data_IF_314226251187
#
_entry.id   IF_314226251187
#
_cell.length_a   1.000
_cell.length_b   1.000
_cell.length_c   1.000
_cell.angle_alpha   90.00
_cell.angle_beta   90.00
_cell.angle_gamma   90.00
#
_symmetry.space_group_name_H-M   'P 1'
#
loop_
_entity.id
_entity.type
_entity.pdbx_description
1 polymer ?
#
# COMPACT_ATOMS: atom_id res chain seq x y z
N UNK A 1 1.84 -0.73 -7.89
CA UNK A 1 2.18 -2.12 -7.50
C UNK A 1 2.15 -2.75 -8.18
N UNK A 2 2.63 -3.98 -7.75
CA UNK A 2 2.96 -5.12 -8.61
C UNK A 2 2.23 -6.71 -8.29
N UNK A 3 1.24 -6.81 -9.28
CA UNK A 3 0.11 -7.75 -9.38
C UNK A 3 0.71 -9.33 -9.53
N UNK A 4 0.02 -10.10 -8.56
CA UNK A 4 0.33 -11.49 -9.21
C UNK A 4 -0.77 -12.45 -8.94
N UNK A 5 -0.96 -13.45 -9.56
CA UNK A 5 -2.67 -14.16 -9.93
C UNK A 5 -2.09 -15.50 -9.43
N UNK A 6 -2.67 -16.44 -8.50
CA UNK A 6 -2.64 -17.86 -8.56
C UNK A 6 -3.88 -18.66 -7.66
N UNK A 7 -4.08 -19.56 -8.81
CA UNK A 7 -5.48 -20.25 -9.20
C UNK A 7 -6.74 -19.10 -8.87
N UNK A 8 -7.14 -18.70 -7.53
CA UNK A 8 -8.37 -17.49 -7.30
C UNK A 8 -8.23 -16.51 -6.26
N UNK A 9 -6.99 -16.71 -6.22
CA UNK A 9 -6.05 -15.41 -5.07
C UNK A 9 -4.81 -14.76 -6.10
N UNK A 10 -5.42 -13.11 -5.80
CA UNK A 10 -5.11 -11.99 -6.63
C UNK A 10 -3.77 -11.22 -5.09
N UNK A 11 -3.20 -11.21 -5.51
CA UNK A 11 -2.05 -10.72 -4.26
C UNK A 11 -1.62 -9.53 -5.17
N UNK A 12 -1.18 -8.14 -4.22
CA UNK A 12 -0.25 -7.55 -4.66
C UNK A 12 1.16 -7.17 -3.63
N UNK A 13 2.44 -6.42 -4.43
CA UNK A 13 3.45 -5.77 -3.64
C UNK A 13 2.78 -4.42 -3.40
N UNK A 14 2.82 -3.71 -2.48
CA UNK A 14 3.36 -2.78 -1.81
C UNK A 14 4.30 -2.55 -0.90
N UNK A 15 5.40 -1.77 -2.10
CA UNK A 15 7.01 -1.66 -1.17
C UNK A 15 7.19 0.25 -2.32
N UNK A 16 8.08 0.47 -1.46
CA UNK A 16 9.11 1.56 -1.53
C UNK A 16 8.26 3.23 -1.83
N UNK A 17 7.39 3.29 -0.40
CA UNK A 17 6.91 4.34 -0.20
C UNK A 17 8.03 5.17 0.37
N UNK A 18 8.24 6.10 -0.44
CA UNK A 18 9.49 7.31 0.05
C UNK A 18 9.15 8.70 -0.25
N UNK A 19 9.26 9.17 1.27
CA UNK A 19 8.83 10.89 1.03
C UNK A 19 10.32 11.57 1.13
N UNK A 20 10.83 12.56 -0.04
CA UNK A 20 11.73 13.56 -0.10
C UNK A 20 11.40 14.15 1.32
N UNK A 21 13.13 13.89 2.23
CA UNK A 21 12.75 14.84 3.69
C UNK A 21 12.10 16.12 3.49
N UNK A 22 12.40 16.82 2.52
CA UNK A 22 11.42 18.55 2.28
C UNK A 22 9.94 18.40 2.29
N UNK A 23 9.35 17.06 1.79
CA UNK A 23 8.42 17.17 1.53
C UNK A 23 7.57 16.49 2.61
N UNK A 24 8.33 15.72 3.93
CA UNK A 24 7.48 14.61 4.66
C UNK A 24 6.81 15.76 5.92
N UNK A 25 5.89 15.23 6.45
CA UNK A 25 4.75 15.77 6.99
C UNK A 25 3.60 16.44 6.02
N UNK A 26 3.25 16.40 4.94
CA UNK A 26 2.46 16.84 3.61
C UNK A 26 1.33 15.60 3.57
N UNK A 27 1.36 14.54 4.21
CA UNK A 27 0.64 13.54 3.74
C UNK A 27 1.10 12.85 2.34
N UNK A 28 1.95 13.38 1.73
CA UNK A 28 2.42 12.19 0.41
C UNK A 28 2.22 10.74 0.71
N UNK A 29 2.48 9.88 1.35
CA UNK A 29 2.08 8.64 1.75
C UNK A 29 1.44 8.40 1.95
N UNK A 30 0.44 8.81 2.61
CA UNK A 30 -0.84 8.63 2.77
C UNK A 30 -2.03 8.77 1.49
N UNK A 31 -1.41 9.98 0.54
CA UNK A 31 -2.02 9.69 -0.68
C UNK A 31 -1.92 8.87 -1.23
N UNK A 32 -0.41 8.36 -1.56
CA UNK A 32 -0.22 7.23 -2.08
C UNK A 32 -0.88 5.84 -1.81
N UNK A 33 -0.70 5.84 -0.61
CA UNK A 33 -1.14 4.29 0.20
C UNK A 33 -3.00 4.22 -0.35
N UNK A 34 -3.63 4.96 -0.47
CA UNK A 34 -5.29 5.51 -0.83
C UNK A 34 -5.42 5.73 -2.67
N UNK A 35 -4.28 6.12 -3.06
CA UNK A 35 -4.64 5.67 -4.36
C UNK A 35 -4.21 4.57 -4.70
N UNK A 36 -3.36 3.48 -4.53
CA UNK A 36 -2.96 2.28 -4.58
C UNK A 36 -4.40 1.40 -4.37
N UNK A 37 -4.92 1.41 -2.87
CA UNK A 37 -6.23 1.11 -2.77
C UNK A 37 -6.95 1.40 -3.26
N UNK A 38 -7.32 2.48 -3.52
CA UNK A 38 -8.39 2.97 -4.95
C UNK A 38 -7.85 2.32 -6.34
N UNK A 39 -7.10 1.77 -7.22
CA UNK A 39 -6.51 1.54 -7.93
C UNK A 39 -7.38 -0.29 -7.47
N UNK A 40 -6.74 -0.62 -7.08
CA UNK A 40 -6.84 -1.95 -6.93
C UNK A 40 -8.33 -2.39 -6.56
N UNK A 41 -9.38 -1.05 -5.78
CA UNK A 41 -11.30 -0.92 -5.98
C UNK A 41 -11.14 -0.90 -7.31
N UNK A 42 -11.13 -0.29 -7.79
CA UNK A 42 -11.62 0.04 -9.35
C UNK A 42 -11.26 -0.83 -10.69
N UNK A 43 -9.84 -1.65 -10.18
CA UNK A 43 -9.55 -2.88 -11.00
C UNK A 43 -10.50 -4.19 -10.28
N UNK A 44 -10.36 -4.47 -9.34
CA UNK A 44 -11.52 -5.38 -8.37
C UNK A 44 -10.27 -6.15 -8.32
N UNK A 45 -8.92 -6.09 -8.02
CA UNK A 45 -7.61 -6.36 -8.36
C UNK A 45 -5.87 -5.62 -7.62
N UNK A 46 -5.39 -6.43 -6.76
CA UNK A 46 -5.38 -7.33 -6.33
C UNK A 46 -6.00 -7.08 -4.84
N UNK A 47 -6.91 -7.68 -4.23
CA UNK A 47 -7.28 -8.21 -2.96
C UNK A 47 -6.42 -8.44 -1.89
N UNK A 48 -5.41 -8.58 -1.99
CA UNK A 48 -4.36 -9.14 -0.73
C UNK A 48 -3.18 -8.18 -1.30
N UNK A 49 -2.68 -7.15 -0.04
CA UNK A 49 -1.34 -6.54 -0.66
C UNK A 49 -0.54 -6.78 0.68
N UNK A 50 0.82 -7.24 0.32
CA UNK A 50 2.27 -7.52 1.00
C UNK A 50 2.64 -6.57 1.02
N UNK A 51 3.56 -6.24 2.24
CA UNK A 51 4.67 -5.29 2.13
C UNK A 51 6.06 -5.36 3.61
N UNK A 52 6.57 -4.70 3.67
CA UNK A 52 7.45 -5.05 4.52
C UNK A 52 7.61 -3.39 5.81
N UNK A 53 7.46 -3.72 6.54
CA UNK A 53 7.43 -2.12 7.52
C UNK A 53 8.54 -2.50 8.53
N UNK A 54 9.70 -1.47 9.25
CA UNK A 54 10.08 -1.74 10.42
C UNK A 54 9.34 -1.42 11.43
N UNK A 55 9.41 -2.25 13.16
CA UNK A 55 8.14 -2.33 13.65
C UNK A 55 7.56 -0.90 14.21
N UNK A 56 8.88 0.20 14.38
CA UNK A 56 8.10 1.24 15.03
C UNK A 56 6.95 2.29 13.57
N UNK A 57 6.86 1.73 12.43
CA UNK A 57 6.06 2.38 11.54
C UNK A 57 4.60 1.71 11.43
N UNK A 58 4.76 0.70 12.46
CA UNK A 58 3.45 -0.40 12.43
C UNK A 58 1.92 0.48 12.71
N UNK A 59 2.26 0.92 13.72
CA UNK A 59 1.09 1.83 14.09
C UNK A 59 0.49 3.12 13.40
N UNK A 60 1.47 3.79 12.01
CA UNK A 60 1.22 4.24 11.29
C UNK A 60 0.22 3.44 10.10
N UNK A 61 0.23 1.98 9.64
CA UNK A 61 0.03 1.44 8.59
C UNK A 61 -1.14 0.85 9.40
N UNK A 62 -1.18 0.17 10.14
CA UNK A 62 -2.26 0.13 11.27
C UNK A 62 -3.42 0.94 10.54
N UNK A 63 -3.39 2.48 10.31
CA UNK A 63 -4.73 3.22 10.25
C UNK A 63 -4.97 3.17 8.94
N UNK A 64 -4.61 2.21 8.13
CA UNK A 64 -5.04 1.73 6.76
C UNK A 64 -5.02 0.85 6.67
N UNK A 65 -5.42 -0.23 7.67
CA UNK A 65 -5.96 -1.42 7.46
C UNK A 65 -4.22 -2.53 7.14
N UNK A 66 -3.80 -2.53 7.50
CA UNK A 66 -1.92 -3.20 7.54
C UNK A 66 -2.39 -3.72 9.10
N UNK A 67 -1.63 -4.76 8.87
CA UNK A 67 -1.65 -6.15 9.91
C UNK A 67 -0.57 -6.53 9.69
N UNK A 68 0.48 -6.90 11.20
CA UNK A 68 1.55 -7.80 10.74
C UNK A 68 1.56 -9.20 10.96
N UNK A 69 1.93 -9.62 9.96
CA UNK A 69 2.21 -11.37 9.53
C UNK A 69 2.67 -12.09 10.71
N UNK A 70 2.10 -12.30 11.53
CA UNK A 70 2.53 -12.92 13.21
C UNK A 70 4.09 -14.14 12.72
N UNK A 71 5.10 -14.30 13.20
CA UNK A 71 6.32 -15.17 12.99
C UNK A 71 6.90 -14.93 11.96
N UNK A 72 6.63 -13.49 10.62
CA UNK A 72 7.81 -13.34 9.92
C UNK A 72 8.35 -11.97 10.20
N UNK A 73 9.57 -12.29 10.51
CA UNK A 73 10.24 -11.22 10.64
C UNK A 73 11.51 -11.25 8.98
N UNK A 74 11.58 -10.39 8.68
CA UNK A 74 12.25 -10.00 7.25
C UNK A 74 13.63 -9.27 7.71
N UNK A 75 14.51 -9.87 7.77
CA UNK A 75 16.00 -9.47 8.01
C UNK A 75 16.22 -8.62 6.61
N UNK A 76 16.35 -7.67 6.45
CA UNK A 76 16.99 -6.80 5.16
C UNK A 76 18.54 -6.16 5.11
N UNK A 77 19.36 -7.66 5.40
CA UNK A 77 21.27 -7.54 6.07
C UNK A 77 21.96 -7.33 5.17
N UNK A 78 21.30 -7.20 3.82
CA UNK A 78 22.73 -6.68 2.92
C UNK A 78 23.46 -5.38 2.52
N UNK A 79 22.47 -4.33 3.24
CA UNK A 79 22.67 -2.72 3.65
C UNK A 79 21.93 -1.89 4.12
N UNK A 80 21.04 -2.18 5.04
CA UNK A 80 20.10 -1.28 5.64
C UNK A 80 20.26 -1.79 6.78
N UNK A 81 20.75 -2.84 7.53
CA UNK A 81 20.74 -3.88 8.74
C UNK A 81 19.45 -3.68 9.71
N UNK A 82 18.07 -3.62 8.78
CA UNK A 82 17.10 -3.22 9.55
C UNK A 82 16.09 -4.44 9.36
N UNK A 83 16.13 -4.85 10.89
CA UNK A 83 14.57 -5.51 11.03
C UNK A 83 13.38 -5.19 10.36
N UNK A 84 13.15 -5.27 9.22
CA UNK A 84 11.25 -5.62 8.71
C UNK A 84 10.20 -6.62 9.45
N UNK A 85 9.20 -6.11 9.16
CA UNK A 85 8.42 -7.45 9.46
C UNK A 85 7.64 -7.55 8.55
N UNK A 86 7.21 -8.38 8.19
CA UNK A 86 5.96 -8.58 6.72
C UNK A 86 4.45 -8.29 7.35
N UNK A 87 3.66 -7.37 6.36
CA UNK A 87 2.25 -6.84 6.70
C UNK A 87 1.55 -7.47 5.56
N UNK A 88 0.52 -7.35 5.51
CA UNK A 88 -1.07 -7.53 5.02
C UNK A 88 -2.01 -6.79 5.28
N UNK A 89 -2.39 -6.71 4.09
CA UNK A 89 -3.90 -6.42 4.00
C UNK A 89 -4.77 -6.53 2.88
N UNK A 90 -6.27 -6.69 3.61
CA UNK A 90 -7.20 -7.13 2.17
C UNK A 90 -7.49 -5.88 2.55
N UNK A 91 -7.76 -5.12 1.01
CA UNK A 91 -8.02 -4.18 0.03
C UNK A 91 -9.40 -3.76 0.35
N UNK A 92 -10.06 -4.55 0.32
CA UNK A 92 -11.63 -4.65 0.21
C UNK A 92 -12.38 -4.71 1.84
N UNK A 93 -12.02 -5.17 2.85
CA UNK A 93 -12.02 -5.64 4.15
C UNK A 93 -11.37 -4.97 5.63
N UNK A 94 -10.04 -4.62 4.74
CA UNK A 94 -9.48 -4.22 6.34
C UNK A 94 -9.49 -2.67 6.42
N UNK A 95 -9.09 -2.08 4.89
CA UNK A 95 -9.05 -0.38 4.87
C UNK A 95 -10.35 0.41 5.86
N UNK A 96 -10.28 1.16 6.69
CA UNK A 96 -11.08 1.83 7.12
C UNK A 96 -12.06 2.46 6.30
N UNK A 97 -13.45 2.53 6.77
CA UNK A 97 -14.69 3.60 5.90
C UNK A 97 -13.98 4.87 6.09
N UNK A 98 -13.49 5.08 6.98
CA UNK A 98 -13.55 7.00 7.58
C UNK A 98 -12.38 7.27 6.44
N UNK A 99 -11.58 6.55 5.48
CA UNK A 99 -11.55 6.84 3.72
C UNK A 99 -12.14 6.66 3.18
N UNK A 100 -13.56 6.42 2.65
CA UNK A 100 -14.10 5.95 1.62
C UNK A 100 -14.27 7.56 1.19
N UNK A 101 -14.74 8.48 1.82
CA UNK A 101 -14.99 9.95 1.31
C UNK A 101 -13.63 10.39 0.59
N UNK A 102 -12.48 10.65 1.20
CA UNK A 102 -11.35 10.70 0.61
C UNK A 102 -10.80 9.97 -1.12
N UNK A 103 -11.55 8.80 -1.28
CA UNK A 103 -11.10 7.87 -1.97
C UNK A 103 -11.73 8.18 -3.52
N UNK A 104 -13.17 8.10 -2.72
CA UNK A 104 -14.16 8.75 -3.94
C UNK A 104 -14.62 10.04 -4.39
N UNK A 105 -14.53 10.94 -3.40
CA UNK A 105 -14.21 12.47 -3.71
C UNK A 105 -13.23 13.08 -4.52
N UNK A 106 -11.63 12.28 -3.94
CA UNK A 106 -10.91 12.69 -3.92
C UNK A 106 -10.20 12.36 -5.18
N UNK A 107 -9.23 10.83 -4.71
CA UNK A 107 -8.28 10.01 -5.56
C UNK A 107 -8.61 9.31 -6.78
N UNK A 108 -10.44 8.72 -6.80
CA UNK A 108 -10.99 7.78 -8.06
C UNK A 108 -10.96 9.27 -9.23
N UNK A 109 -11.74 10.45 -9.07
CA UNK A 109 -11.54 11.10 -10.39
C UNK A 109 -10.24 11.49 -10.61
N UNK A 110 -9.16 11.22 -9.91
CA UNK A 110 -7.48 11.79 -10.69
C UNK A 110 -7.60 11.06 -11.32
N UNK A 111 -7.58 9.94 -10.45
CA UNK A 111 -7.40 8.02 -11.31
C UNK A 111 -8.02 7.99 -12.81
N UNK A 112 -9.39 8.48 -12.96
CA UNK A 112 -10.69 8.20 -13.82
C UNK A 112 -10.13 9.12 -15.22
N UNK A 113 -9.13 10.44 -15.13
CA UNK A 113 -8.62 11.75 -16.17
C UNK A 113 -7.50 10.70 -15.82
N UNK A 114 -6.67 10.51 -15.21
CA UNK A 114 -5.57 10.03 -15.47
C UNK A 114 -4.98 8.93 -15.93
N UNK A 115 -6.11 8.39 -16.96
CA UNK A 115 -5.97 6.52 -17.60
C UNK A 115 -4.59 6.77 -18.14
N UNK A 116 -3.59 7.74 -18.63
CA UNK A 116 -2.92 7.70 -19.13
C UNK A 116 -1.29 7.74 -18.54
N UNK A 117 -1.56 7.36 -16.95
CA UNK A 117 -0.43 7.34 -16.51
C UNK A 117 0.06 6.17 -16.35
N UNK A 118 0.94 5.42 -17.24
CA UNK A 118 1.26 4.57 -17.51
C UNK A 118 2.65 4.66 -16.03
N UNK A 119 2.40 3.00 -15.16
CA UNK A 119 3.07 2.84 -13.74
C UNK A 119 4.81 2.84 -14.98
N UNK A 120 5.88 3.99 -14.75
CA UNK A 120 6.81 3.50 -15.61
C UNK A 120 8.21 2.94 -14.57
N UNK A 121 7.34 1.92 -14.27
CA UNK A 121 8.56 0.73 -13.63
C UNK A 121 8.08 -0.95 -14.37
N UNK A 122 9.11 -1.67 -14.92
CA UNK A 122 9.25 -2.54 -15.41
C UNK A 122 9.06 -3.74 -14.58
#
# INVERSE_FOLDING_TARGET
MRGYRKSNSSYGEYSRIIDHPDYRGFGLSKIAILTAIADSKLRNHPRMIFGACVPQHAKMYEKYGWRFVEGIDLVLEEKVQQVARAMVSDVFSDVPEAYDSTINSVILPQLQESQKVLYPFP
#
